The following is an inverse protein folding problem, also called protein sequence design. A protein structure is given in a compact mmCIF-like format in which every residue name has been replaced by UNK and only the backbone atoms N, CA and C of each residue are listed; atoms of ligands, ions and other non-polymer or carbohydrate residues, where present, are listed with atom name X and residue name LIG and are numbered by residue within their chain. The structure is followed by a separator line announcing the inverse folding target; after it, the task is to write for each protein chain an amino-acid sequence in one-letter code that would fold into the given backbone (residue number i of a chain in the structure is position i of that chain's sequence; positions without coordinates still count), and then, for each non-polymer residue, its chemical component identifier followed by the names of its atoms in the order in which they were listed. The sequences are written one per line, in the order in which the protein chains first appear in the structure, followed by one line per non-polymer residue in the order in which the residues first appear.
data_IF_718241067756
#
_entry.id   IF_718241067756
#
_cell.length_a   1.000
_cell.length_b   1.000
_cell.length_c   1.000
_cell.angle_alpha   90.00
_cell.angle_beta   90.00
_cell.angle_gamma   90.00
#
_symmetry.space_group_name_H-M   'P 1'
#
loop_
_entity.id
_entity.type
_entity.pdbx_description
1 polymer ?
#
# COMPACT_ATOMS: atom_id res chain seq x y z
N UNK A 1 14.65 -15.79 -13.11
CA UNK A 1 14.87 -14.64 -13.10
C UNK A 1 14.01 -13.84 -12.92
N UNK A 2 13.57 -12.76 -12.12
CA UNK A 2 12.22 -12.19 -12.07
C UNK A 2 11.84 -11.58 -13.50
N UNK A 3 10.57 -11.83 -13.92
CA UNK A 3 10.18 -11.25 -15.25
C UNK A 3 9.95 -9.65 -14.92
N UNK A 4 9.53 -8.70 -16.02
CA UNK A 4 9.20 -7.31 -16.03
C UNK A 4 7.68 -7.06 -15.11
N UNK A 5 6.94 -8.04 -15.56
CA UNK A 5 5.74 -8.47 -14.82
C UNK A 5 5.67 -8.54 -13.43
N UNK A 6 6.54 -9.72 -12.98
CA UNK A 6 6.81 -9.82 -11.68
C UNK A 6 7.10 -8.33 -10.79
N UNK A 7 8.52 -7.88 -11.55
CA UNK A 7 9.04 -7.03 -10.94
C UNK A 7 7.44 -5.56 -10.62
N UNK A 8 6.89 -5.13 -11.67
CA UNK A 8 6.10 -4.55 -11.50
C UNK A 8 4.47 -4.88 -10.74
N UNK A 9 4.43 -5.57 -10.73
CA UNK A 9 3.62 -6.47 -9.90
C UNK A 9 4.11 -6.61 -7.84
N UNK A 10 5.60 -6.62 -7.94
CA UNK A 10 6.43 -6.90 -6.63
C UNK A 10 6.17 -5.00 -6.01
N UNK A 11 6.31 -3.98 -6.53
CA UNK A 11 6.51 -2.99 -6.77
C UNK A 11 5.30 -2.24 -6.03
N UNK A 12 4.52 -2.88 -6.99
CA UNK A 12 2.34 -1.94 -6.46
C UNK A 12 2.47 -3.25 -5.13
N UNK A 13 2.33 -4.03 -5.10
CA UNK A 13 1.93 -4.72 -3.56
C UNK A 13 3.06 -3.83 -2.76
N UNK A 14 4.33 -3.80 -2.61
CA UNK A 14 5.41 -3.23 -1.86
C UNK A 14 4.70 -1.82 -1.82
N UNK A 15 4.66 -0.89 -2.98
CA UNK A 15 3.81 0.34 -2.60
C UNK A 15 2.46 0.33 -1.52
N UNK A 16 1.36 -0.53 -1.86
CA UNK A 16 0.41 -0.80 -1.16
C UNK A 16 0.74 -0.89 0.09
N UNK A 17 1.86 -1.79 0.75
CA UNK A 17 2.11 -1.76 1.82
C UNK A 17 2.82 -0.68 2.54
N UNK A 18 3.83 -0.21 2.36
CA UNK A 18 3.80 1.12 2.53
C UNK A 18 2.85 2.13 2.92
N UNK A 19 1.65 2.27 2.13
CA UNK A 19 0.79 2.88 1.96
C UNK A 19 0.25 2.97 3.54
N UNK A 20 -0.41 1.68 3.71
CA UNK A 20 -0.69 1.09 4.63
C UNK A 20 -0.33 1.34 6.13
N UNK A 21 1.16 0.90 5.45
CA UNK A 21 1.73 1.15 7.35
C UNK A 21 2.11 2.81 7.10
N UNK A 22 2.70 3.44 6.98
CA UNK A 22 2.77 5.17 6.61
C UNK A 22 1.04 5.38 7.21
N UNK A 23 0.06 4.95 6.58
CA UNK A 23 -1.35 5.84 7.16
C UNK A 23 -1.60 5.67 8.13
N UNK A 24 -1.19 4.13 9.06
CA UNK A 24 -1.13 3.56 10.43
C UNK A 24 -0.66 3.82 11.28
N UNK A 25 0.93 3.89 11.67
CA UNK A 25 1.72 4.66 11.70
C UNK A 25 1.83 5.95 12.07
N UNK A 26 1.74 6.67 11.10
CA UNK A 26 2.24 7.86 10.46
C UNK A 26 1.46 8.85 10.56
N UNK A 27 -0.07 8.46 10.08
CA UNK A 27 -1.30 9.38 9.36
C UNK A 27 -2.17 9.30 10.79
N UNK A 28 -3.09 8.23 11.65
CA UNK A 28 -3.79 7.93 12.25
C UNK A 28 -3.49 8.27 13.37
N UNK A 29 -3.88 8.14 14.57
CA UNK A 29 -4.04 8.51 16.13
C UNK A 29 -2.41 7.46 16.21
N UNK A 30 -2.10 8.97 16.87
CA UNK A 30 -0.48 8.73 17.67
C UNK A 30 -0.74 7.74 18.69
N UNK A 31 0.01 6.44 18.97
CA UNK A 31 0.02 5.57 20.21
C UNK A 31 0.40 6.64 21.28
N UNK A 32 0.10 6.07 22.77
CA UNK A 32 0.89 7.04 23.74
C UNK A 32 0.26 6.30 24.78
N UNK A 33 0.54 6.82 26.05
CA UNK A 33 0.12 7.12 27.21
C UNK A 33 0.08 8.54 27.98
N UNK A 34 -1.32 8.62 29.22
CA UNK A 34 -2.10 7.67 29.37
C UNK A 34 -3.54 7.86 27.64
N UNK A 35 -3.17 6.61 27.24
CA UNK A 35 -4.48 6.12 26.22
C UNK A 35 -5.71 7.37 26.04
N UNK A 36 -6.13 7.49 26.80
CA UNK A 36 -7.25 8.75 26.42
C UNK A 36 -7.25 9.71 26.67
N UNK A 37 -5.86 10.13 26.51
CA UNK A 37 -5.22 11.83 26.30
C UNK A 37 -5.64 12.12 25.28
N UNK A 38 -6.43 13.32 25.18
CA UNK A 38 -6.68 13.92 23.50
C UNK A 38 -5.84 13.57 22.67
N UNK A 39 -4.72 14.14 23.02
CA UNK A 39 -3.46 13.87 22.23
C UNK A 39 -3.28 12.87 21.10
N UNK A 40 -3.73 11.35 21.85
CA UNK A 40 -3.85 10.22 21.37
C UNK A 40 -5.30 9.66 21.11
N UNK A 41 -6.36 10.91 20.63
CA UNK A 41 -7.41 10.15 20.07
C UNK A 41 -7.48 10.46 18.53
N UNK A 42 -7.26 11.60 18.62
CA UNK A 42 -7.22 12.16 17.44
C UNK A 42 -6.52 12.07 16.23
N UNK A 43 -6.74 11.45 14.75
CA UNK A 43 -5.44 11.71 13.56
C UNK A 43 -5.01 12.67 13.71
N UNK A 44 -3.78 12.35 12.84
CA UNK A 44 -2.88 13.30 12.32
C UNK A 44 -3.39 13.87 11.05
N UNK A 45 -4.05 13.32 10.57
CA UNK A 45 -4.77 13.20 9.43
C UNK A 45 -6.26 12.77 9.20
N UNK A 46 -7.72 13.04 9.04
CA UNK A 46 -8.72 12.99 9.45
C UNK A 46 -9.13 11.99 8.43
N UNK A 47 -8.25 11.80 7.06
CA UNK A 47 -8.66 10.73 6.08
C UNK A 47 -7.65 9.43 6.09
N UNK A 48 -6.70 9.04 7.01
CA UNK A 48 -5.86 8.28 7.47
C UNK A 48 -6.25 7.11 6.98
N UNK A 49 -7.54 6.64 7.62
CA UNK A 49 -8.36 5.20 7.46
C UNK A 49 -8.52 5.15 5.60
N UNK A 50 -9.00 5.83 4.74
CA UNK A 50 -9.04 5.97 3.68
C UNK A 50 -7.63 5.73 2.73
N UNK A 51 -6.56 6.16 2.80
CA UNK A 51 -5.38 5.91 2.49
C UNK A 51 -5.06 4.37 2.58
N UNK A 52 -5.52 4.33 3.79
CA UNK A 52 -5.16 2.60 4.38
C UNK A 52 -6.12 1.62 3.51
N UNK A 53 -7.46 2.31 2.94
CA UNK A 53 -8.26 1.25 2.09
C UNK A 53 -7.67 1.11 0.91
N UNK A 54 -7.12 2.58 0.54
CA UNK A 54 -6.52 2.59 -0.52
C UNK A 54 -5.08 1.62 -1.11
N UNK A 55 -4.08 1.71 0.22
CA UNK A 55 -3.26 0.13 0.26
C UNK A 55 -3.84 -0.51 0.48
N UNK A 56 -4.48 -1.24 1.15
CA UNK A 56 -4.77 -2.31 0.50
C UNK A 56 -5.75 -2.86 -0.66
N UNK A 57 -6.52 -1.99 -1.27
CA UNK A 57 -6.93 -2.03 -3.03
C UNK A 57 -5.53 -2.29 -4.04
N UNK A 58 -4.56 -1.68 -3.62
CA UNK A 58 -3.49 -1.54 -4.60
C UNK A 58 -2.43 -3.01 -4.41
N UNK A 59 -3.05 -3.27 -3.45
CA UNK A 59 -2.10 -4.54 -2.76
C UNK A 59 -2.79 -5.50 -3.53
N UNK A 60 -4.42 -5.86 -3.46
CA UNK A 60 -4.84 -6.95 -4.27
C UNK A 60 -4.78 -6.43 -5.44
N UNK A 61 -4.83 -5.83 -6.12
CA UNK A 61 -4.69 -4.86 -7.87
C UNK A 61 -2.95 -5.68 -8.07
N UNK A 62 -2.05 -5.89 -7.06
CA UNK A 62 -1.01 -6.36 -7.70
C UNK A 62 -1.35 -7.74 -8.48
N UNK A 63 -2.29 -8.21 -7.72
CA UNK A 63 -2.21 -9.20 -8.59
C UNK A 63 -2.95 -9.54 -9.45
N UNK A 64 -3.60 -8.52 -10.01
CA UNK A 64 -4.50 -8.30 -11.17
C UNK A 64 -3.17 -8.35 -12.42
N UNK A 65 -2.66 -7.02 -11.87
CA UNK A 65 -1.50 -6.63 -12.02
C UNK A 65 -0.60 -7.94 -12.98
N UNK A 66 -0.39 -8.56 -11.82
CA UNK A 66 0.28 -9.96 -12.11
C UNK A 66 0.08 -10.64 -13.50
N UNK A 67 -1.67 -11.19 -13.44
CA UNK A 67 -2.13 -11.71 -14.00
C UNK A 67 -2.36 -11.21 -15.43
N UNK A 68 -2.78 -9.53 -15.86
CA UNK A 68 -2.69 -9.41 -16.73
C UNK A 68 -1.70 -8.40 -17.68
N UNK A 69 -0.89 -7.96 -17.09
CA UNK A 69 0.27 -7.73 -17.67
C UNK A 69 1.45 -8.10 -18.57
N UNK A 70 1.17 -7.11 -19.76
CA UNK A 70 1.67 -8.41 -20.85
C UNK A 70 3.12 -8.17 -20.69
N UNK A 71 3.98 -9.65 -21.12
CA UNK A 71 5.27 -9.87 -21.13
C UNK A 71 5.98 -9.39 -22.04
N UNK A 72 6.28 -8.43 -22.29
CA UNK A 72 7.19 -8.19 -23.84
C UNK A 72 7.97 -9.24 -24.16
N UNK A 73 7.65 -10.71 -25.19
CA UNK A 73 7.95 -11.44 -25.61
C UNK A 73 9.32 -10.77 -26.75
N UNK A 74 10.46 -10.67 -26.68
CA UNK A 74 11.55 -10.39 -27.40
C UNK A 74 11.42 -11.35 -28.58
N UNK A 75 10.81 -11.83 -28.99
CA UNK A 75 10.41 -13.00 -30.44
C UNK A 75 9.35 -11.99 -31.58
N UNK A 76 8.86 -10.99 -31.94
CA UNK A 76 8.50 -10.59 -32.81
C UNK A 76 9.35 -9.47 -33.41
N UNK A 77 10.27 -10.49 -34.24
CA UNK A 77 11.13 -9.78 -35.41
C UNK A 77 11.88 -10.98 -35.91
#
# INVERSE_FOLDING_TARGET
MITQRGVVSLVLLAFGFVLMLASYFGLAAPWGFPPDAVRYSNPRLEFAPALFVLGVILAFLSAVVYELWPERDGRER
#
